data_IF_356218023281
#
_entry.id   IF_356218023281
#
_cell.length_a   1.000
_cell.length_b   1.000
_cell.length_c   1.000
_cell.angle_alpha   90.00
_cell.angle_beta   90.00
_cell.angle_gamma   90.00
#
_symmetry.space_group_name_H-M   'P 1'
#
loop_
_entity.id
_entity.type
_entity.pdbx_description
1 polymer ?
#
# COMPACT_ATOMS: atom_id res chain seq x y z
N UNK A 1 13.96 -7.53 -38.44
CA UNK A 1 13.77 -8.28 -36.97
C UNK A 1 14.50 -7.21 -36.18
N UNK A 2 13.52 -6.42 -35.48
CA UNK A 2 14.30 -5.60 -34.22
C UNK A 2 14.25 -6.04 -32.99
N UNK A 3 15.19 -6.54 -32.44
CA UNK A 3 15.39 -7.06 -31.08
C UNK A 3 14.63 -5.97 -30.03
N UNK A 4 13.46 -6.27 -29.72
CA UNK A 4 12.81 -5.37 -28.37
C UNK A 4 13.26 -5.46 -27.25
N UNK A 5 14.69 -4.86 -26.91
CA UNK A 5 15.06 -4.59 -25.82
C UNK A 5 14.11 -4.75 -24.20
N UNK A 6 13.69 -5.60 -23.60
CA UNK A 6 13.07 -6.11 -22.63
C UNK A 6 13.79 -5.28 -21.11
N UNK A 7 13.12 -3.75 -21.59
CA UNK A 7 13.08 -3.10 -20.60
C UNK A 7 12.49 -3.38 -19.46
N UNK A 8 13.10 -3.85 -18.17
CA UNK A 8 12.76 -4.60 -17.28
C UNK A 8 11.47 -3.07 -16.52
N UNK A 9 9.86 -3.27 -16.64
CA UNK A 9 9.75 -1.85 -15.92
C UNK A 9 9.54 -2.19 -14.91
N UNK A 10 9.86 -1.39 -13.94
CA UNK A 10 10.12 -1.62 -12.14
C UNK A 10 9.02 -1.42 -11.42
N UNK A 11 7.79 -2.07 -11.03
CA UNK A 11 7.18 -1.24 -10.73
C UNK A 11 7.45 -0.65 -8.91
N UNK A 12 6.48 0.70 -8.48
CA UNK A 12 6.77 1.02 -7.79
C UNK A 12 5.42 0.64 -6.79
N UNK A 13 6.19 0.03 -5.45
CA UNK A 13 5.17 -0.11 -4.60
C UNK A 13 5.24 0.25 -3.18
N UNK A 14 4.45 1.05 -3.00
CA UNK A 14 4.00 1.84 -1.21
C UNK A 14 3.56 0.84 -0.37
N UNK A 15 3.90 0.38 0.80
CA UNK A 15 4.02 -0.58 1.71
C UNK A 15 3.26 0.77 3.32
N UNK A 16 1.78 0.29 3.00
CA UNK A 16 1.79 0.82 4.50
C UNK A 16 1.79 -0.11 5.47
N UNK A 17 2.28 -0.03 6.57
CA UNK A 17 2.33 -0.86 7.68
C UNK A 17 2.31 -0.16 9.09
N UNK A 18 1.52 -1.06 10.44
CA UNK A 18 2.00 -0.76 11.80
C UNK A 18 2.37 -1.75 12.49
N UNK A 19 3.69 -1.44 12.99
CA UNK A 19 4.34 -2.33 13.57
C UNK A 19 4.77 -3.89 13.08
N UNK A 20 5.06 -3.37 12.04
CA UNK A 20 6.09 -4.41 11.08
C UNK A 20 4.83 -5.47 10.53
N UNK A 21 4.11 -5.10 10.55
CA UNK A 21 2.60 -6.01 10.09
C UNK A 21 2.85 -6.07 8.77
N UNK A 22 3.52 -5.87 7.66
CA UNK A 22 3.52 -5.94 6.46
C UNK A 22 5.20 -6.74 6.38
N UNK A 23 5.90 -6.70 6.87
CA UNK A 23 7.33 -7.79 6.71
C UNK A 23 7.07 -8.64 6.25
N UNK A 24 6.10 -9.58 6.55
CA UNK A 24 6.35 -11.16 5.54
C UNK A 24 6.07 -10.91 4.69
N UNK A 25 5.14 -10.44 4.14
CA UNK A 25 4.91 -9.76 2.50
C UNK A 25 5.85 -9.51 1.84
N UNK A 26 6.17 -8.37 2.16
CA UNK A 26 7.52 -7.39 1.91
C UNK A 26 8.74 -8.46 1.58
N UNK A 27 9.45 -9.30 2.88
CA UNK A 27 10.12 -10.06 2.47
C UNK A 27 9.54 -11.35 1.45
N UNK A 28 8.64 -11.82 1.36
CA UNK A 28 8.17 -12.54 -0.20
C UNK A 28 8.26 -11.86 -1.49
N UNK A 29 7.99 -10.59 -1.42
CA UNK A 29 7.59 -9.41 -2.59
C UNK A 29 9.68 -9.83 -2.86
N UNK A 30 10.33 -8.65 -2.04
CA UNK A 30 11.51 -9.02 -2.21
C UNK A 30 12.49 -10.58 -2.68
N UNK A 31 12.01 -11.59 -2.17
CA UNK A 31 12.10 -13.01 -2.58
C UNK A 31 12.46 -13.43 -3.77
N UNK A 32 10.97 -13.28 -3.71
CA UNK A 32 10.12 -14.03 -5.42
C UNK A 32 10.07 -13.05 -6.60
N UNK A 33 9.81 -11.22 -6.30
CA UNK A 33 9.88 -10.77 -7.18
C UNK A 33 10.91 -10.68 -8.23
N UNK A 34 11.69 -11.36 -8.36
CA UNK A 34 12.46 -11.21 -9.38
C UNK A 34 13.08 -9.65 -9.97
N UNK A 35 13.48 -9.00 -8.86
CA UNK A 35 14.09 -7.36 -8.83
C UNK A 35 13.04 -6.59 -9.83
N UNK A 36 11.68 -6.93 -10.08
CA UNK A 36 10.82 -6.37 -10.77
C UNK A 36 9.68 -5.09 -9.82
N UNK A 37 9.98 -4.63 -8.69
CA UNK A 37 9.37 -4.17 -7.23
C UNK A 37 10.29 -3.20 -7.12
N UNK A 38 10.28 -1.92 -6.84
CA UNK A 38 10.64 -1.18 -6.10
C UNK A 38 9.91 -0.75 -4.65
N UNK A 39 10.37 -1.03 -3.65
CA UNK A 39 9.16 -1.33 -2.09
C UNK A 39 9.90 -0.22 -1.69
N UNK A 40 8.97 0.55 -1.27
CA UNK A 40 9.16 1.89 -0.12
C UNK A 40 7.67 1.37 0.88
N UNK A 41 8.78 1.79 2.05
CA UNK A 41 7.46 1.37 3.65
C UNK A 41 7.47 2.76 4.40
N UNK A 42 5.81 2.81 4.54
CA UNK A 42 5.92 3.52 5.80
C UNK A 42 4.89 2.92 6.62
N UNK A 43 5.47 3.25 8.02
CA UNK A 43 5.33 2.42 9.25
C UNK A 43 4.63 3.53 10.22
N UNK A 44 3.32 3.45 10.68
CA UNK A 44 2.78 4.13 11.83
C UNK A 44 3.19 3.20 13.02
N UNK A 45 4.11 3.49 13.56
CA UNK A 45 4.60 2.82 14.85
C UNK A 45 3.79 3.39 16.05
N UNK A 46 3.41 5.07 16.09
CA UNK A 46 2.95 5.64 17.60
C UNK A 46 1.80 4.99 17.91
N UNK A 47 1.25 5.11 19.12
CA UNK A 47 0.11 4.40 20.13
C UNK A 47 -1.00 5.29 19.55
N UNK A 48 -2.21 4.90 18.57
CA UNK A 48 -3.40 5.81 17.86
C UNK A 48 -3.93 5.41 19.03
N UNK A 49 -4.94 6.54 18.48
CA UNK A 49 -6.63 6.79 19.54
C UNK A 49 -7.16 5.91 19.15
N UNK A 50 -8.31 5.19 19.80
CA UNK A 50 -9.19 4.60 19.07
C UNK A 50 -10.04 4.62 18.20
N UNK A 51 -10.13 5.85 17.71
CA UNK A 51 -10.71 6.64 16.72
C UNK A 51 -9.63 7.73 16.46
N UNK A 52 -9.50 8.29 14.96
CA UNK A 52 -9.11 8.98 14.74
C UNK A 52 -9.83 10.19 13.86
N UNK A 53 -9.88 11.57 14.52
CA UNK A 53 -10.95 12.61 13.66
C UNK A 53 -10.23 13.28 12.36
N UNK A 54 -9.03 12.98 12.58
CA UNK A 54 -8.23 13.32 11.31
C UNK A 54 -7.24 12.56 11.20
N UNK A 55 -6.76 11.71 10.07
CA UNK A 55 -5.78 11.17 9.72
C UNK A 55 -4.69 11.46 8.72
N UNK A 56 -4.84 13.00 8.66
CA UNK A 56 -4.06 14.03 7.82
C UNK A 56 -2.43 13.58 8.68
N UNK A 57 -2.44 13.66 10.08
CA UNK A 57 -1.58 13.92 10.88
C UNK A 57 -0.95 11.99 10.27
N UNK A 58 -1.40 11.30 9.95
CA UNK A 58 -0.80 10.16 10.22
C UNK A 58 -0.51 9.59 8.62
N UNK A 59 -0.99 9.92 7.84
CA UNK A 59 -1.55 9.61 6.16
C UNK A 59 -0.62 11.01 5.05
N UNK A 60 0.05 10.25 4.29
CA UNK A 60 0.64 11.72 3.39
C UNK A 60 -0.94 12.35 2.79
N UNK A 61 -0.65 13.57 2.80
CA UNK A 61 -1.81 14.58 2.13
C UNK A 61 -1.77 14.44 1.24
N UNK A 62 -0.82 14.18 0.17
CA UNK A 62 -0.38 14.65 -1.58
C UNK A 62 0.40 13.93 -2.27
N UNK A 63 1.35 13.67 -1.48
CA UNK A 63 2.33 13.17 -2.51
C UNK A 63 2.65 11.60 -2.66
N UNK A 64 1.75 10.39 -2.37
CA UNK A 64 1.45 9.16 -2.67
C UNK A 64 2.09 9.11 -4.33
N UNK A 65 3.28 8.40 -4.71
CA UNK A 65 3.55 8.01 -5.83
C UNK A 65 4.29 6.55 -6.26
N UNK A 66 2.84 5.65 -6.72
CA UNK A 66 3.13 4.24 -6.50
C UNK A 66 2.32 3.89 -7.62
N UNK A 67 2.88 2.99 -8.16
CA UNK A 67 1.31 1.77 -9.23
C UNK A 67 0.94 1.12 -8.11
N UNK A 68 1.33 0.67 -6.98
CA UNK A 68 0.13 -0.13 -6.16
C UNK A 68 0.25 0.56 -4.82
N UNK A 69 -0.58 0.41 -3.75
CA UNK A 69 -0.21 0.52 -2.65
C UNK A 69 -0.50 -0.56 -2.03
N UNK A 70 -0.16 -1.59 -0.66
CA UNK A 70 -0.22 -2.66 0.16
C UNK A 70 -0.54 -2.01 1.50
N UNK A 71 -1.83 -1.85 1.45
CA UNK A 71 -2.30 -1.12 3.22
C UNK A 71 -2.52 -2.65 4.25
N UNK A 72 -1.36 -2.69 5.34
CA UNK A 72 -1.19 -3.73 6.40
C UNK A 72 -1.72 -2.77 7.60
N UNK A 73 -2.31 -1.61 7.55
CA UNK A 73 -2.57 -0.58 8.72
C UNK A 73 -3.77 -1.87 9.53
N UNK A 74 -3.26 -1.49 11.08
CA UNK A 74 -4.80 -2.22 11.76
C UNK A 74 -5.50 -1.52 12.17
N UNK A 75 -5.38 -0.22 12.34
CA UNK A 75 -5.86 1.03 12.39
C UNK A 75 -7.33 0.98 11.16
N UNK A 76 -8.86 0.79 11.47
CA UNK A 76 -9.75 1.12 10.66
C UNK A 76 -9.48 2.40 9.70
N UNK A 77 -9.56 3.36 10.36
CA UNK A 77 -9.86 5.04 10.04
C UNK A 77 -8.69 5.28 8.86
N UNK A 78 -7.35 5.06 9.48
CA UNK A 78 -6.30 4.99 8.63
C UNK A 78 -6.26 4.15 7.50
N UNK A 79 -6.98 2.82 7.16
CA UNK A 79 -6.99 2.28 6.61
C UNK A 79 -8.04 2.49 5.04
N UNK A 80 -9.25 3.14 5.57
CA UNK A 80 -10.33 3.77 5.17
C UNK A 80 -9.76 5.23 3.86
N UNK A 81 -9.03 5.99 5.22
CA UNK A 81 -8.47 7.17 4.26
C UNK A 81 -7.61 7.20 3.25
N UNK A 82 -7.19 5.78 3.59
CA UNK A 82 -5.63 5.92 2.52
C UNK A 82 -6.20 5.03 1.32
N UNK A 83 -7.61 4.32 1.60
CA UNK A 83 -7.67 3.59 0.52
C UNK A 83 -8.92 4.66 -0.07
N UNK A 84 -9.80 6.00 0.20
CA UNK A 84 -10.03 7.10 -0.23
C UNK A 84 -9.17 8.15 -0.86
N UNK A 85 -7.55 8.00 -0.34
CA UNK A 85 -6.69 9.13 -0.94
C UNK A 85 -6.44 8.03 -2.37
N UNK A 86 -6.40 7.36 -2.45
CA UNK A 86 -5.63 6.19 -3.41
C UNK A 86 -6.50 6.07 -4.24
N UNK A 87 -7.55 6.14 -3.91
CA UNK A 87 -8.82 5.62 -5.22
C UNK A 87 -9.09 7.52 -6.04
N UNK A 88 -9.27 8.41 -5.28
CA UNK A 88 -9.53 9.72 -5.44
C UNK A 88 -8.16 10.19 -6.77
N UNK A 89 -6.65 8.88 -6.26
CA UNK A 89 -5.36 9.33 -7.58
C UNK A 89 -5.80 8.42 -8.23
N UNK A 90 -6.56 7.47 -8.43
CA UNK A 90 -6.30 5.97 -9.31
C UNK A 90 -5.81 5.21 -8.90
N UNK A 91 -5.11 4.91 -7.93
CA UNK A 91 -3.89 4.40 -7.42
C UNK A 91 -4.55 2.98 -6.94
N UNK A 92 -4.59 1.81 -7.25
CA UNK A 92 -5.06 0.88 -6.73
C UNK A 92 -4.53 0.18 -5.37
N UNK A 93 -5.14 0.18 -4.72
CA UNK A 93 -5.18 -0.41 -3.36
C UNK A 93 -5.30 -2.25 -2.91
N UNK A 94 -4.21 -2.37 -2.15
CA UNK A 94 -4.41 -4.09 -1.68
C UNK A 94 -4.85 -4.32 -0.41
N UNK A 95 -5.96 -4.73 0.13
CA UNK A 95 -5.65 -4.48 1.79
C UNK A 95 -6.38 -5.77 2.12
N UNK A 96 -6.00 -6.85 1.62
CA UNK A 96 -5.83 -8.16 2.23
C UNK A 96 -6.05 -8.20 3.76
N UNK A 97 -7.76 -9.45 3.99
CA UNK A 97 -8.43 -9.81 4.96
C UNK A 97 -8.81 -8.43 5.25
N UNK A 98 -8.86 -7.18 4.58
CA UNK A 98 -9.78 -6.20 5.09
C UNK A 98 -11.21 -6.05 4.55
N UNK A 99 -11.99 -6.06 5.39
CA UNK A 99 -13.58 -5.68 4.67
C UNK A 99 -14.23 -3.85 4.76
N UNK A 100 -12.93 -3.54 3.75
CA UNK A 100 -13.16 -2.12 3.29
C UNK A 100 -13.79 -2.14 2.48
N UNK A 101 -15.45 -1.17 1.81
CA UNK A 101 -16.18 -1.25 0.50
C UNK A 101 -15.81 0.05 -0.44
N UNK A 102 -14.93 0.38 -0.90
CA UNK A 102 -14.47 1.77 -1.22
C UNK A 102 -13.40 1.25 -2.84
N UNK A 103 -14.33 2.08 -4.05
CA UNK A 103 -14.11 2.12 -5.03
C UNK A 103 -12.45 2.03 -5.48
N UNK A 104 -12.33 1.30 -5.97
CA UNK A 104 -10.87 0.89 -6.48
C UNK A 104 -10.41 0.02 -5.57
N UNK A 105 -10.73 0.23 -4.24
CA UNK A 105 -10.25 -1.10 -3.35
C UNK A 105 -9.83 -2.74 -3.85
N UNK A 106 -8.67 -3.58 -3.88
CA UNK A 106 -8.49 -5.05 -3.73
C UNK A 106 -8.53 -5.49 -3.22
N UNK A 107 -9.76 -6.16 -2.09
CA UNK A 107 -9.90 -7.32 -1.32
C UNK A 107 -9.14 -8.66 -1.61
N UNK A 108 -8.06 -9.09 -1.91
CA UNK A 108 -7.93 -10.80 -1.80
C UNK A 108 -8.40 -11.54 -1.04
N UNK A 109 -9.59 -12.87 -1.54
CA UNK A 109 -10.00 -13.47 -0.54
C UNK A 109 -9.05 -14.36 0.25
N UNK A 110 -9.56 -14.02 1.49
CA UNK A 110 -8.51 -15.40 2.75
C UNK A 110 -9.31 -16.73 2.35
#
# INVERSE_FOLDING_TARGET
MMNRENTINIQNLLVFQQNGSGESKVRGIREYGANRFNVEIVSIDAPLPPVIDDTKAYLPSEDIRADVVLDFLKHPDLSYDLAMICGNRGIPVVASGKKLRVKGLFTPPT
#
